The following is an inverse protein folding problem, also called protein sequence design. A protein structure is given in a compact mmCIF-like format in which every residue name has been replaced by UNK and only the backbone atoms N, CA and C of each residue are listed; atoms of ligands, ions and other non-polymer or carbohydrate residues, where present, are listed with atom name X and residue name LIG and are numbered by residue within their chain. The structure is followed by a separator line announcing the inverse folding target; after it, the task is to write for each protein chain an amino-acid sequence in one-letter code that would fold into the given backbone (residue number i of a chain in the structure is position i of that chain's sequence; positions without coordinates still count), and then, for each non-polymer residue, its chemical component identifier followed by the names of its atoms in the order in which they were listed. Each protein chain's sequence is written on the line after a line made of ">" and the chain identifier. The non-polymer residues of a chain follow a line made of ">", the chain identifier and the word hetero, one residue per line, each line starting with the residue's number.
data_IF_325058628078
#
_entry.id   IF_325058628078
#
_cell.length_a   1.000
_cell.length_b   1.000
_cell.length_c   1.000
_cell.angle_alpha   90.00
_cell.angle_beta   90.00
_cell.angle_gamma   90.00
#
_symmetry.space_group_name_H-M   'P 1'
#
loop_
_entity.id
_entity.type
_entity.pdbx_description
1 polymer ?
#
# COMPACT_ATOMS: atom_id res chain seq x y z
N UNK A 1 16.95 8.16 -70.57
CA UNK A 1 17.00 7.79 -69.11
C UNK A 1 15.87 7.52 -68.68
N UNK A 2 16.06 5.40 -68.42
CA UNK A 2 14.91 4.50 -68.28
C UNK A 2 13.90 5.31 -66.70
N UNK A 3 12.71 5.12 -67.47
CA UNK A 3 11.93 4.53 -66.54
C UNK A 3 11.98 3.99 -64.55
N UNK A 4 12.65 3.26 -65.00
CA UNK A 4 13.89 2.17 -63.92
C UNK A 4 14.37 3.20 -63.13
N UNK A 5 15.17 4.22 -63.60
CA UNK A 5 16.10 5.01 -62.99
C UNK A 5 14.76 5.75 -61.14
N UNK A 6 13.74 6.57 -61.96
CA UNK A 6 12.74 6.77 -61.69
C UNK A 6 12.10 5.74 -60.45
N UNK A 7 12.00 5.23 -60.37
CA UNK A 7 10.85 3.98 -59.93
C UNK A 7 12.01 3.66 -58.59
N UNK A 8 13.29 3.35 -59.06
CA UNK A 8 14.41 2.82 -57.79
C UNK A 8 14.46 4.40 -57.07
N UNK A 9 14.75 5.70 -57.43
CA UNK A 9 14.98 6.57 -56.11
C UNK A 9 13.25 6.94 -55.64
N UNK A 10 12.33 6.80 -55.86
CA UNK A 10 11.15 6.78 -55.38
C UNK A 10 11.23 5.85 -54.48
N UNK A 11 11.18 4.75 -54.34
CA UNK A 11 11.61 3.38 -53.68
C UNK A 11 12.46 3.62 -52.39
N UNK A 12 13.94 4.24 -52.79
CA UNK A 12 14.99 4.81 -51.91
C UNK A 12 14.35 6.00 -51.02
N UNK A 13 13.20 7.10 -51.63
CA UNK A 13 12.90 8.00 -50.90
C UNK A 13 11.66 7.68 -49.50
N UNK A 14 10.36 6.98 -50.65
CA UNK A 14 10.04 6.20 -49.64
C UNK A 14 10.39 5.21 -48.24
N UNK A 15 11.46 4.64 -48.20
CA UNK A 15 12.26 3.90 -47.91
C UNK A 15 12.79 4.93 -46.16
N UNK A 16 13.63 6.16 -46.87
CA UNK A 16 14.00 7.41 -45.30
C UNK A 16 12.55 8.10 -45.04
N UNK A 17 11.71 8.20 -45.89
CA UNK A 17 10.47 8.65 -44.89
C UNK A 17 9.91 8.01 -44.33
N UNK A 18 9.82 6.09 -44.13
CA UNK A 18 9.50 5.66 -43.59
C UNK A 18 10.45 5.32 -42.08
N UNK A 19 11.02 4.99 -42.65
CA UNK A 19 12.70 5.17 -41.34
C UNK A 19 12.52 6.71 -40.80
N UNK A 20 12.34 7.78 -41.16
CA UNK A 20 11.95 9.21 -40.18
C UNK A 20 10.41 9.06 -39.28
N UNK A 21 9.76 8.50 -40.07
CA UNK A 21 8.84 8.55 -39.25
C UNK A 21 8.85 7.21 -37.95
N UNK A 22 9.43 6.13 -38.44
CA UNK A 22 9.49 5.07 -37.59
C UNK A 22 10.55 5.74 -35.97
N UNK A 23 11.36 6.41 -36.52
CA UNK A 23 12.18 7.52 -35.71
C UNK A 23 11.32 8.41 -34.90
N UNK A 24 10.46 9.44 -35.12
CA UNK A 24 9.98 9.73 -34.50
C UNK A 24 8.79 9.28 -33.66
N UNK A 25 8.29 8.08 -34.18
CA UNK A 25 7.13 7.24 -33.46
C UNK A 25 8.39 6.81 -31.72
N UNK A 26 9.34 6.29 -32.75
CA UNK A 26 10.58 5.51 -31.24
C UNK A 26 10.46 6.35 -29.95
N UNK A 27 11.38 7.74 -30.67
CA UNK A 27 11.37 9.10 -29.59
C UNK A 27 10.37 9.36 -28.82
N UNK A 28 8.88 9.24 -29.47
CA UNK A 28 7.72 9.48 -29.07
C UNK A 28 7.54 8.52 -27.68
N UNK A 29 7.59 7.22 -28.26
CA UNK A 29 7.79 5.99 -27.14
C UNK A 29 8.29 5.92 -26.02
N UNK A 30 9.90 6.33 -25.88
CA UNK A 30 10.69 6.59 -25.00
C UNK A 30 10.32 7.51 -24.34
N UNK A 31 10.01 8.61 -24.79
CA UNK A 31 9.46 9.81 -23.50
C UNK A 31 8.22 9.32 -23.06
N UNK A 32 7.47 8.38 -23.52
CA UNK A 32 6.35 8.24 -22.84
C UNK A 32 6.68 7.12 -22.11
N UNK A 33 7.78 6.43 -22.36
CA UNK A 33 7.75 5.25 -21.13
C UNK A 33 9.14 6.15 -20.11
N UNK A 34 9.54 6.90 -20.23
CA UNK A 34 10.43 8.21 -19.28
C UNK A 34 9.61 8.81 -18.02
N UNK A 35 8.52 9.07 -18.93
CA UNK A 35 7.33 9.56 -18.10
C UNK A 35 6.63 8.19 -16.97
N UNK A 36 6.59 7.44 -17.62
CA UNK A 36 5.35 6.45 -17.21
C UNK A 36 6.39 6.31 -15.27
N UNK A 37 7.45 5.99 -15.84
CA UNK A 37 8.91 5.30 -14.76
C UNK A 37 8.96 6.42 -14.31
N UNK A 38 9.15 8.02 -14.78
CA UNK A 38 8.60 9.06 -13.38
C UNK A 38 7.91 9.42 -12.27
N UNK A 39 6.30 9.02 -12.97
CA UNK A 39 5.30 8.91 -12.44
C UNK A 39 5.52 7.55 -11.32
N UNK A 40 5.52 6.88 -11.63
CA UNK A 40 6.25 5.24 -10.96
C UNK A 40 6.73 5.86 -9.30
N UNK A 41 7.98 6.13 -9.41
CA UNK A 41 9.04 6.53 -8.30
C UNK A 41 8.45 7.67 -7.50
N UNK A 42 7.39 8.65 -8.23
CA UNK A 42 6.86 9.89 -7.54
C UNK A 42 6.09 9.44 -6.44
N UNK A 43 4.80 8.04 -7.46
CA UNK A 43 3.92 7.48 -6.68
C UNK A 43 4.68 6.75 -5.19
N UNK A 44 5.73 5.70 -5.56
CA UNK A 44 6.30 5.09 -4.97
C UNK A 44 6.96 5.65 -3.25
N UNK A 45 7.51 6.72 -3.85
CA UNK A 45 8.07 7.74 -2.59
C UNK A 45 7.09 8.27 -2.00
N UNK A 46 5.73 8.77 -2.64
CA UNK A 46 4.86 9.55 -1.76
C UNK A 46 3.93 8.12 -0.95
N UNK A 47 3.74 6.97 -1.63
CA UNK A 47 3.32 6.19 -0.70
C UNK A 47 3.95 5.77 0.30
N UNK A 48 5.24 5.76 0.18
CA UNK A 48 6.24 5.06 1.56
C UNK A 48 6.11 6.38 2.38
N UNK A 49 6.64 7.78 2.23
CA UNK A 49 6.46 8.85 2.88
C UNK A 49 5.01 8.73 4.12
N UNK A 50 3.22 8.63 3.24
CA UNK A 50 2.35 8.26 3.71
C UNK A 50 2.47 7.35 4.51
N UNK A 51 2.85 6.36 4.19
CA UNK A 51 2.80 4.91 5.28
C UNK A 51 3.73 5.15 6.47
N UNK A 52 4.62 5.92 6.33
CA UNK A 52 5.31 6.22 7.55
C UNK A 52 4.85 6.94 8.50
N UNK A 53 4.11 8.17 7.81
CA UNK A 53 3.54 8.73 8.29
C UNK A 53 2.38 8.70 9.65
N UNK A 54 1.83 8.09 8.95
CA UNK A 54 0.40 7.04 9.54
C UNK A 54 0.84 6.78 10.63
N UNK A 55 2.33 5.88 10.99
CA UNK A 55 1.95 4.95 11.62
C UNK A 55 3.03 6.25 12.87
N UNK A 56 4.13 7.04 12.43
CA UNK A 56 4.63 7.87 13.72
C UNK A 56 3.21 8.57 14.37
N UNK A 57 2.27 8.73 14.01
CA UNK A 57 1.43 9.28 15.03
C UNK A 57 0.48 8.90 16.03
N UNK A 58 0.99 7.35 16.35
CA UNK A 58 0.51 6.59 17.09
C UNK A 58 1.61 6.89 18.45
N UNK A 59 1.47 7.40 19.91
CA UNK A 59 2.01 7.45 20.41
C UNK A 59 3.46 6.37 20.90
N UNK A 60 4.46 6.51 20.85
CA UNK A 60 5.24 5.41 20.51
C UNK A 60 5.83 5.15 21.95
N UNK A 61 5.17 5.36 23.13
CA UNK A 61 4.86 4.09 24.34
C UNK A 61 4.51 2.76 23.97
N UNK A 62 5.88 2.25 22.93
CA UNK A 62 6.26 0.86 22.64
C UNK A 62 6.78 0.20 23.91
N UNK A 63 5.32 0.13 24.76
CA UNK A 63 5.28 -1.01 26.02
C UNK A 63 5.69 -2.44 25.11
N UNK A 64 6.31 -3.11 25.17
CA UNK A 64 6.42 -4.18 24.16
C UNK A 64 5.47 -5.57 24.84
N UNK A 65 4.98 -5.27 26.07
CA UNK A 65 4.15 -6.11 26.22
C UNK A 65 2.57 -5.93 26.04
N UNK A 66 2.22 -4.86 25.08
CA UNK A 66 1.26 -4.56 24.65
C UNK A 66 1.22 -4.92 22.49
N UNK A 67 1.36 -6.27 22.68
CA UNK A 67 1.54 -6.48 20.90
C UNK A 67 0.35 -5.71 19.91
N UNK A 68 1.18 -5.20 18.86
CA UNK A 68 0.87 -5.16 17.68
C UNK A 68 -0.33 -4.11 17.43
N UNK A 69 -0.69 -3.27 17.94
CA UNK A 69 -2.21 -2.35 18.18
C UNK A 69 -1.65 -1.13 17.59
N UNK A 70 -1.44 -0.84 16.12
CA UNK A 70 -1.32 0.50 15.42
C UNK A 70 -2.56 1.25 15.13
N UNK A 71 -2.37 2.31 15.53
CA UNK A 71 -3.32 3.35 15.49
C UNK A 71 -3.06 4.28 14.11
N UNK A 72 -3.69 3.62 13.18
CA UNK A 72 -3.25 4.97 12.12
C UNK A 72 -4.23 5.52 11.70
N UNK A 73 -3.50 6.80 11.43
CA UNK A 73 -4.44 8.23 10.85
C UNK A 73 -4.34 8.14 9.49
N UNK A 74 -5.56 7.80 8.69
CA UNK A 74 -5.95 7.85 7.16
C UNK A 74 -5.86 9.35 6.45
N UNK A 75 -5.93 9.92 7.21
CA UNK A 75 -5.83 11.49 6.55
C UNK A 75 -4.13 11.75 6.89
N UNK A 76 -3.67 11.81 7.63
CA UNK A 76 -2.32 12.42 7.90
C UNK A 76 -1.83 11.56 6.51
N UNK A 77 -1.61 10.14 6.29
CA UNK A 77 -1.07 9.49 5.18
C UNK A 77 -1.20 10.14 3.55
N UNK A 78 -2.56 10.30 3.83
CA UNK A 78 -3.02 10.90 2.26
C UNK A 78 -2.58 12.10 2.08
N UNK A 79 -2.89 13.02 3.02
CA UNK A 79 -1.90 14.39 3.27
C UNK A 79 -0.43 14.15 2.93
N UNK A 80 0.57 13.70 3.24
CA UNK A 80 1.81 13.62 3.91
C UNK A 80 1.95 12.68 2.04
N UNK A 81 1.24 12.25 1.43
CA UNK A 81 1.11 11.32 0.23
C UNK A 81 1.24 12.53 -1.14
N UNK A 82 0.23 13.79 -0.65
CA UNK A 82 -0.38 14.93 -1.39
C UNK A 82 0.95 15.65 -1.84
N UNK A 83 1.85 15.87 -0.69
CA UNK A 83 2.66 16.76 -0.07
C UNK A 83 3.69 15.85 -0.95
N UNK A 84 4.16 14.95 -0.71
CA UNK A 84 5.58 14.36 -1.10
C UNK A 84 5.63 14.20 -2.76
N UNK A 85 4.39 14.13 -3.03
CA UNK A 85 4.02 13.98 -4.51
C UNK A 85 4.10 15.41 -5.34
N UNK A 86 3.80 16.52 -4.55
CA UNK A 86 3.77 17.57 -4.94
C UNK A 86 5.41 17.79 -5.03
N UNK A 87 5.99 17.37 -4.37
CA UNK A 87 7.16 18.43 -4.13
C UNK A 87 8.57 17.40 -5.70
N UNK A 88 7.95 16.14 -5.70
CA UNK A 88 8.58 15.10 -6.62
C UNK A 88 8.27 15.87 -8.15
N UNK A 89 6.81 16.16 -8.40
CA UNK A 89 6.52 17.27 -9.48
C UNK A 89 7.15 18.70 -9.45
N UNK A 90 7.59 19.01 -8.24
CA UNK A 90 8.85 20.42 -8.26
C UNK A 90 7.39 21.91 -7.59
N UNK A 91 6.33 21.01 -7.60
CA UNK A 91 4.89 22.05 -7.10
C UNK A 91 5.03 21.96 -5.80
N UNK A 92 5.33 23.25 -5.05
CA UNK A 92 5.11 23.43 -3.57
C UNK A 92 3.74 23.52 -3.22
N UNK A 93 3.28 22.69 -1.96
CA UNK A 93 2.01 22.37 -1.91
C UNK A 93 0.95 22.44 -1.38
N UNK A 94 0.87 24.31 -2.32
CA UNK A 94 -0.13 25.17 -1.80
C UNK A 94 -1.58 24.17 -2.00
N UNK A 95 -2.51 24.63 -1.44
CA UNK A 95 -4.38 24.15 -1.31
C UNK A 95 -4.61 23.79 -2.63
N UNK A 96 -4.52 24.81 -4.08
CA UNK A 96 -4.64 24.25 -5.15
C UNK A 96 -3.86 23.83 -5.86
N UNK A 97 -2.55 23.11 -5.58
CA UNK A 97 -2.37 22.35 -5.98
C UNK A 97 -1.83 21.16 -5.32
N UNK A 98 -2.54 20.87 -4.27
CA UNK A 98 -3.09 19.40 -3.48
C UNK A 98 -4.10 19.11 -4.07
N UNK A 99 -5.47 20.40 -4.09
CA UNK A 99 -6.23 20.04 -4.78
C UNK A 99 -6.49 18.81 -6.66
N UNK A 100 -5.29 19.82 -7.04
CA UNK A 100 -4.82 19.38 -8.46
C UNK A 100 -4.64 17.77 -8.46
N UNK A 101 -4.10 17.34 -7.12
CA UNK A 101 -3.19 16.00 -7.37
C UNK A 101 -4.21 15.24 -6.53
N UNK A 102 -5.33 15.66 -5.70
CA UNK A 102 -6.25 14.96 -5.27
C UNK A 102 -7.40 14.81 -6.78
N UNK A 103 -7.31 15.63 -7.82
CA UNK A 103 -8.28 15.29 -8.64
C UNK A 103 -7.70 14.24 -9.84
N UNK A 104 -6.64 13.63 -9.54
CA UNK A 104 -5.73 12.63 -9.95
C UNK A 104 -5.96 11.30 -9.23
N UNK A 105 -6.73 11.08 -7.85
CA UNK A 105 -6.29 9.93 -7.44
C UNK A 105 -8.10 9.74 -7.06
N UNK A 106 -8.53 8.31 -8.36
CA UNK A 106 -10.00 8.53 -7.93
C UNK A 106 -10.01 7.25 -7.04
N UNK A 107 -9.36 6.80 -6.56
CA UNK A 107 -9.18 5.74 -4.79
C UNK A 107 -8.16 5.93 -4.18
N UNK A 108 -8.10 5.88 -3.06
CA UNK A 108 -7.01 5.21 -2.09
C UNK A 108 -7.57 4.28 -0.79
N UNK A 109 -6.82 3.34 -0.79
CA UNK A 109 -7.14 2.86 1.01
C UNK A 109 -5.72 2.54 1.95
N UNK A 110 -6.86 2.62 2.84
CA UNK A 110 -5.37 2.42 4.27
C UNK A 110 -6.15 1.01 4.99
N UNK A 111 -5.17 0.08 4.84
CA UNK A 111 -5.26 -0.77 5.07
C UNK A 111 -4.86 -0.88 7.09
N UNK A 112 -5.62 -0.89 7.67
CA UNK A 112 -5.54 -0.63 9.05
C UNK A 112 -5.10 -2.41 9.62
N UNK A 113 -5.21 -2.59 10.97
CA UNK A 113 -4.48 -3.63 11.50
C UNK A 113 -6.15 -4.61 11.68
N UNK A 114 -7.38 -4.08 11.80
CA UNK A 114 -8.59 -4.81 12.70
C UNK A 114 -9.66 -3.96 11.29
N UNK A 115 -9.05 -3.49 10.31
CA UNK A 115 -9.90 -2.74 8.82
C UNK A 115 -9.41 -2.02 8.18
N UNK A 116 -9.95 -1.48 7.39
CA UNK A 116 -9.70 -0.51 6.00
C UNK A 116 -10.51 0.37 6.03
N UNK A 117 -9.69 1.48 5.26
CA UNK A 117 -10.34 3.02 4.87
C UNK A 117 -10.31 2.75 3.50
N UNK A 118 -11.41 2.99 3.05
CA UNK A 118 -11.51 4.01 1.38
C UNK A 118 -11.63 5.44 1.08
N UNK A 119 -11.13 6.08 0.49
CA UNK A 119 -11.24 7.63 0.16
C UNK A 119 -11.57 7.12 -1.73
N UNK A 120 -13.31 7.62 -1.49
CA UNK A 120 -13.58 8.38 -2.74
C UNK A 120 -13.70 9.53 -2.74
N UNK A 121 -13.85 10.16 -4.36
CA UNK A 121 -14.29 11.06 -4.82
C UNK A 121 -15.96 11.19 -4.43
N UNK A 122 -15.76 12.63 -2.99
CA UNK A 122 -17.18 12.94 -2.89
C UNK A 122 -17.53 14.11 -2.94
N UNK A 123 -18.54 14.67 -3.19
CA UNK A 123 -19.11 16.00 -3.58
C UNK A 123 -19.41 16.23 -1.98
N UNK A 124 -17.99 17.38 -1.38
CA UNK A 124 -18.64 17.96 -0.39
C UNK A 124 -19.33 18.91 -0.40
N UNK A 125 -20.81 18.91 0.20
CA UNK A 125 -22.04 20.17 -0.01
C UNK A 125 -21.01 21.09 1.23
N UNK A 126 -20.90 22.46 0.60
CA UNK A 126 -20.59 23.48 1.44
C UNK A 126 -21.72 23.74 2.43
N UNK A 127 -20.99 23.70 3.84
CA UNK A 127 -22.01 24.04 5.31
C UNK A 127 -22.82 25.65 5.44
N UNK A 128 -22.66 26.40 4.07
CA UNK A 128 -22.80 27.27 4.27
C UNK A 128 -24.27 27.59 3.64
N UNK A 129 -25.94 27.62 3.81
CA UNK A 129 -27.05 27.77 3.51
C UNK A 129 -27.13 28.36 2.26
N UNK A 130 -26.60 27.92 1.22
CA UNK A 130 -26.92 28.30 -0.21
C UNK A 130 -27.98 26.68 -0.82
N UNK A 131 -28.81 27.49 -1.38
CA UNK A 131 -29.75 26.34 -1.87
C UNK A 131 -28.79 25.75 -3.30
N UNK A 132 -28.20 24.74 -3.04
CA UNK A 132 -27.34 24.23 -3.81
C UNK A 132 -27.91 23.26 -4.45
N UNK A 133 -28.53 23.64 -5.87
CA UNK A 133 -28.79 22.76 -6.55
C UNK A 133 -27.45 21.49 -7.14
N UNK A 134 -27.61 20.29 -7.05
CA UNK A 134 -26.24 19.69 -7.69
C UNK A 134 -25.38 19.52 -8.66
N UNK A 135 -25.96 20.85 -9.63
CA UNK A 135 -25.12 20.87 -10.72
C UNK A 135 -23.98 22.31 -11.14
N UNK A 136 -24.02 22.66 -9.87
CA UNK A 136 -23.38 24.33 -9.97
C UNK A 136 -22.49 24.79 -8.59
N UNK A 137 -22.43 24.09 -7.25
CA UNK A 137 -21.93 24.77 -6.05
C UNK A 137 -20.91 23.02 -5.02
N UNK A 138 -21.19 22.26 -6.08
CA UNK A 138 -20.31 20.66 -4.71
C UNK A 138 -18.76 21.05 -5.81
N UNK A 139 -18.01 20.90 -4.49
CA UNK A 139 -16.38 20.56 -4.97
C UNK A 139 -16.03 19.20 -4.69
N UNK A 140 -15.30 18.56 -5.37
CA UNK A 140 -15.05 17.10 -5.47
C UNK A 140 -13.77 16.56 -4.43
N UNK A 141 -13.79 16.34 -3.42
CA UNK A 141 -12.62 16.07 -2.14
C UNK A 141 -12.99 14.54 -2.28
N UNK A 142 -11.44 13.95 -2.16
CA UNK A 142 -11.22 12.43 -2.33
C UNK A 142 -11.21 12.49 -0.09
N UNK A 143 -12.06 12.13 0.40
CA UNK A 143 -12.99 11.69 1.61
C UNK A 143 -12.80 10.35 2.16
N UNK A 144 -11.76 9.99 2.95
CA UNK A 144 -12.46 8.29 3.80
C UNK A 144 -13.64 8.31 4.27
N UNK A 145 -13.94 6.99 3.41
CA UNK A 145 -15.35 5.95 4.36
C UNK A 145 -15.40 5.94 5.44
N UNK A 146 -16.15 5.20 5.97
CA UNK A 146 -15.94 5.02 7.48
C UNK A 146 -15.16 3.44 7.37
N UNK A 147 -14.99 3.19 8.74
CA UNK A 147 -13.79 1.85 8.69
C UNK A 147 -14.78 0.56 8.30
N UNK A 148 -14.31 -0.27 7.67
CA UNK A 148 -14.82 -1.58 7.13
C UNK A 148 -13.99 -2.52 7.62
N UNK A 149 -14.47 -3.43 8.27
CA UNK A 149 -13.87 -4.84 8.76
C UNK A 149 -13.72 -5.42 7.55
N UNK A 150 -12.36 -6.24 7.90
CA UNK A 150 -12.31 -7.79 7.14
C UNK A 150 -13.51 -8.45 6.79
N UNK A 151 -14.01 -8.69 6.09
CA UNK A 151 -16.05 -9.48 6.64
C UNK A 151 -15.56 -10.51 6.13
N UNK A 152 -15.57 -11.40 6.91
CA UNK A 152 -15.64 -13.30 6.07
C UNK A 152 -17.11 -13.58 6.59
N UNK A 153 -17.85 -14.55 5.25
CA UNK A 153 -18.74 -15.54 5.91
C UNK A 153 -18.68 -16.63 5.06
N UNK A 154 -18.93 -18.06 6.02
CA UNK A 154 -18.36 -18.98 5.40
C UNK A 154 -19.52 -19.64 4.28
N UNK A 155 -20.26 -19.37 4.81
CA UNK A 155 -21.54 -19.52 3.31
C UNK A 155 -22.33 -17.95 3.56
N UNK A 156 -22.96 -18.26 2.00
CA UNK A 156 -23.50 -16.57 1.45
C UNK A 156 -24.52 -16.01 2.94
N UNK A 157 -25.19 -17.74 2.91
CA UNK A 157 -26.57 -17.46 3.85
C UNK A 157 -26.56 -17.41 4.81
N UNK A 158 -25.15 -17.71 5.49
CA UNK A 158 -24.85 -18.00 7.00
C UNK A 158 -25.49 -16.91 8.15
N UNK A 159 -25.50 -17.06 9.25
CA UNK A 159 -25.85 -15.65 10.18
C UNK A 159 -24.81 -15.41 10.87
N UNK A 160 -23.53 -15.94 10.58
CA UNK A 160 -22.40 -16.14 11.18
C UNK A 160 -21.49 -14.78 10.62
N UNK A 161 -20.96 -13.71 10.85
CA UNK A 161 -20.09 -12.93 10.12
C UNK A 161 -18.85 -12.67 11.31
N UNK A 162 -17.71 -13.00 10.35
CA UNK A 162 -16.62 -13.04 10.71
C UNK A 162 -15.90 -11.46 10.38
N UNK A 163 -14.82 -10.95 12.01
CA UNK A 163 -13.93 -9.60 11.37
C UNK A 163 -12.69 -10.23 11.33
N UNK A 164 -11.89 -10.62 10.20
CA UNK A 164 -10.66 -10.51 10.33
C UNK A 164 -9.64 -9.82 11.30
N UNK A 165 -8.49 -9.64 11.69
CA UNK A 165 -7.35 -8.50 11.75
C UNK A 165 -6.30 -9.46 10.99
N UNK A 166 -5.49 -8.52 10.66
CA UNK A 166 -4.18 -8.79 9.90
C UNK A 166 -3.11 -9.50 11.06
N UNK A 167 -3.62 -9.28 12.49
CA UNK A 167 -2.56 -10.44 13.59
C UNK A 167 -2.70 -11.76 13.55
N UNK A 168 -3.98 -12.08 13.40
CA UNK A 168 -4.40 -13.59 12.77
C UNK A 168 -4.41 -14.33 13.71
N UNK A 169 -4.53 -13.54 15.19
CA UNK A 169 -4.25 -14.60 16.86
C UNK A 169 -5.65 -14.55 17.17
N UNK A 170 -6.78 -13.71 16.92
CA UNK A 170 -7.86 -13.76 17.24
C UNK A 170 -8.99 -13.04 16.04
N UNK A 171 -10.65 -13.16 15.82
CA UNK A 171 -11.08 -13.10 15.12
C UNK A 171 -12.67 -12.61 15.79
N UNK A 172 -12.98 -11.17 15.26
CA UNK A 172 -14.36 -11.18 16.18
C UNK A 172 -15.63 -11.37 15.25
N UNK A 173 -16.55 -11.82 15.97
CA UNK A 173 -17.74 -12.92 15.50
C UNK A 173 -18.88 -12.03 15.40
N UNK A 174 -19.82 -12.23 15.00
CA UNK A 174 -20.81 -11.55 14.68
C UNK A 174 -22.34 -12.66 14.60
N UNK A 175 -22.94 -13.19 15.52
CA UNK A 175 -24.05 -13.93 15.88
C UNK A 175 -25.14 -13.32 16.13
N UNK A 176 -26.15 -13.59 15.64
CA UNK A 176 -27.18 -13.07 16.29
C UNK A 176 -27.47 -11.71 17.15
N UNK A 177 -26.95 -11.09 16.21
CA UNK A 177 -26.67 -9.34 16.55
C UNK A 177 -25.96 -9.11 18.09
N UNK A 178 -24.75 -10.14 17.65
CA UNK A 178 -24.21 -10.16 19.35
C UNK A 178 -22.54 -10.58 18.78
N UNK A 179 -21.65 -9.53 19.54
CA UNK A 179 -20.65 -9.78 18.90
C UNK A 179 -19.52 -10.19 19.98
N UNK A 180 -18.34 -11.41 19.84
CA UNK A 180 -17.66 -12.06 20.39
C UNK A 180 -16.31 -12.21 20.20
N UNK A 181 -15.59 -12.40 20.52
CA UNK A 181 -13.91 -12.36 20.45
C UNK A 181 -13.90 -13.83 20.42
N UNK A 182 -13.25 -14.25 19.00
CA UNK A 182 -12.59 -15.80 19.28
C UNK A 182 -11.33 -15.61 19.18
N UNK A 183 -10.65 -16.39 20.03
CA UNK A 183 -8.94 -16.76 19.46
C UNK A 183 -8.83 -17.92 18.87
N UNK A 184 -7.88 -17.55 17.63
CA UNK A 184 -7.61 -18.15 16.76
C UNK A 184 -8.28 -17.32 15.30
N UNK A 185 -8.41 -18.00 13.90
CA UNK A 185 -8.96 -17.81 12.61
C UNK A 185 -10.42 -18.63 12.99
N UNK A 186 -11.15 -18.36 12.02
CA UNK A 186 -12.62 -18.76 11.70
C UNK A 186 -12.83 -20.12 11.16
N UNK A 187 -13.94 -20.87 10.94
CA UNK A 187 -13.65 -21.94 10.82
C UNK A 187 -14.54 -21.96 9.27
N UNK A 188 -13.97 -22.11 8.00
CA UNK A 188 -14.39 -22.50 6.82
C UNK A 188 -15.04 -23.81 6.61
N UNK A 189 -15.86 -24.04 5.37
CA UNK A 189 -16.17 -25.67 5.26
C UNK A 189 -15.59 -26.56 5.64
N UNK A 190 -14.63 -26.75 5.04
CA UNK A 190 -13.29 -27.85 4.96
C UNK A 190 -12.46 -28.13 6.61
N UNK A 191 -12.50 -27.02 7.30
CA UNK A 191 -11.90 -27.10 8.53
C UNK A 191 -11.33 -25.70 9.18
N UNK A 192 -10.22 -25.48 9.90
CA UNK A 192 -9.99 -24.17 10.07
C UNK A 192 -9.03 -22.99 9.27
N UNK A 193 -9.22 -22.17 9.13
CA UNK A 193 -9.12 -21.26 8.11
C UNK A 193 -7.18 -20.99 7.99
N UNK A 194 -6.62 -21.33 7.45
CA UNK A 194 -5.15 -21.21 7.54
C UNK A 194 -4.46 -19.55 7.47
N UNK A 195 -3.50 -19.35 7.84
CA UNK A 195 -2.89 -17.66 7.73
C UNK A 195 -3.44 -17.88 6.48
N UNK A 196 -2.68 -18.52 5.46
CA UNK A 196 -2.64 -17.88 4.30
C UNK A 196 -3.84 -17.63 3.55
N UNK A 197 -4.87 -18.58 3.86
CA UNK A 197 -6.34 -17.80 3.73
C UNK A 197 -6.98 -16.45 3.70
N UNK A 198 -6.24 -16.78 4.72
CA UNK A 198 -6.83 -15.02 6.04
C UNK A 198 -6.22 -13.99 4.99
N UNK A 199 -4.69 -14.28 4.70
CA UNK A 199 -3.93 -13.30 4.19
C UNK A 199 -4.68 -12.69 2.66
N UNK A 200 -5.23 -13.66 1.92
CA UNK A 200 -5.56 -13.82 0.89
C UNK A 200 -7.17 -13.24 0.62
N UNK A 201 -8.07 -13.58 1.49
CA UNK A 201 -9.21 -12.87 2.37
C UNK A 201 -8.93 -11.58 2.06
N UNK A 202 -8.02 -10.99 3.39
CA UNK A 202 -8.04 -9.65 3.45
C UNK A 202 -7.70 -9.06 1.82
N UNK A 203 -6.42 -9.36 1.29
CA UNK A 203 -6.02 -8.73 0.21
C UNK A 203 -7.58 -9.03 -0.64
N UNK A 204 -8.15 -9.44 -1.01
CA UNK A 204 -9.13 -9.68 -2.13
C UNK A 204 -10.27 -8.83 -1.47
N UNK A 205 -10.79 -8.88 -0.33
CA UNK A 205 -11.36 -8.24 0.06
C UNK A 205 -11.44 -6.90 -0.12
N UNK A 206 -10.05 -5.83 0.18
CA UNK A 206 -9.48 -4.57 -0.03
C UNK A 206 -9.58 -4.62 -1.61
N UNK A 207 -8.98 -5.08 -2.40
CA UNK A 207 -8.98 -5.02 -4.08
C UNK A 207 -10.18 -5.09 -4.74
N UNK A 208 -11.41 -5.75 -4.00
CA UNK A 208 -12.57 -5.92 -4.85
C UNK A 208 -13.33 -4.92 -4.53
N UNK A 209 -13.13 -4.16 -3.14
CA UNK A 209 -13.82 -3.20 -3.09
C UNK A 209 -13.34 -1.55 -3.67
N UNK A 210 -12.20 -1.85 -3.82
CA UNK A 210 -11.55 -0.63 -4.46
C UNK A 210 -11.51 -0.44 -5.96
N UNK A 211 -11.39 -1.94 -6.91
CA UNK A 211 -11.83 -2.41 -8.31
C UNK A 211 -13.46 -2.18 -8.18
N UNK A 212 -14.29 -1.66 -7.27
CA UNK A 212 -15.80 -1.51 -7.66
C UNK A 212 -15.62 -0.30 -7.40
N UNK A 213 -14.95 0.50 -6.51
CA UNK A 213 -14.82 1.88 -6.52
C UNK A 213 -14.73 2.72 -7.57
N UNK A 214 -13.93 1.98 -8.36
CA UNK A 214 -12.50 2.28 -9.48
C UNK A 214 -14.05 2.23 -10.59
N UNK A 215 -14.89 1.19 -10.62
CA UNK A 215 -15.52 0.86 -11.85
C UNK A 215 -16.48 1.97 -11.28
N UNK A 216 -17.22 2.00 -10.78
CA UNK A 216 -17.92 3.26 -9.63
C UNK A 216 -17.72 4.15 -10.83
N UNK A 217 -16.53 5.40 -10.51
CA UNK A 217 -15.88 6.24 -10.37
C UNK A 217 -15.74 6.35 -12.10
N UNK A 218 -15.43 5.47 -12.96
CA UNK A 218 -14.89 5.13 -14.44
C UNK A 218 -16.49 5.17 -14.85
N UNK A 219 -17.72 5.00 -14.80
CA UNK A 219 -19.33 5.12 -14.86
C UNK A 219 -19.20 6.47 -15.22
N UNK A 220 -19.06 7.07 -13.97
CA UNK A 220 -19.80 8.70 -13.78
C UNK A 220 -18.80 9.40 -14.67
N UNK A 221 -17.23 9.06 -14.37
CA UNK A 221 -16.20 10.00 -15.38
C UNK A 221 -15.71 8.87 -16.58
N UNK A 222 -15.92 9.64 -17.43
CA UNK A 222 -15.36 8.81 -19.19
C UNK A 222 -13.97 9.36 -19.31
N UNK A 223 -13.31 9.97 -18.24
CA UNK A 223 -11.65 10.68 -18.31
C UNK A 223 -11.18 8.93 -18.06
N UNK A 224 -11.99 8.41 -17.07
CA UNK A 224 -10.74 7.71 -15.98
C UNK A 224 -11.36 6.28 -16.70
N UNK A 225 -10.53 5.06 -17.15
CA UNK A 225 -10.92 4.33 -17.80
C UNK A 225 -9.80 2.52 -17.38
N UNK A 226 -9.47 2.73 -16.28
CA UNK A 226 -8.73 1.89 -15.84
C UNK A 226 -8.86 0.74 -14.88
N UNK A 227 -9.39 -0.42 -15.33
CA UNK A 227 -9.60 -1.45 -14.43
C UNK A 227 -8.22 -1.91 -13.35
N UNK A 228 -8.56 -2.30 -11.92
CA UNK A 228 -8.12 -2.52 -11.00
C UNK A 228 -7.55 -4.11 -10.36
N UNK A 229 -6.96 -4.79 -10.54
CA UNK A 229 -6.72 -6.03 -9.92
C UNK A 229 -5.36 -6.22 -8.86
N UNK A 230 -5.27 -6.54 -7.39
CA UNK A 230 -4.55 -6.72 -6.48
C UNK A 230 -3.97 -8.00 -6.77
N UNK A 231 -3.37 -9.36 -7.30
CA UNK A 231 -3.48 -10.73 -7.68
C UNK A 231 -3.40 -11.34 -5.99
N UNK A 232 -3.62 -11.97 -6.03
CA UNK A 232 -3.87 -12.92 -4.56
C UNK A 232 -2.65 -13.43 -3.99
N UNK A 233 -1.62 -14.01 -5.33
CA UNK A 233 -0.63 -14.77 -5.00
C UNK A 233 0.33 -14.14 -6.64
N UNK A 234 1.26 -13.02 -6.21
CA UNK A 234 2.49 -13.23 -6.77
C UNK A 234 3.67 -11.88 -6.51
N UNK A 235 4.48 -11.99 -5.61
CA UNK A 235 6.06 -11.73 -5.59
C UNK A 235 7.04 -11.39 -6.23
N UNK A 236 6.71 -11.75 -7.91
CA UNK A 236 7.03 -11.11 -9.08
C UNK A 236 6.74 -10.64 -10.25
N UNK A 237 5.92 -9.88 -10.06
CA UNK A 237 5.92 -8.75 -10.53
C UNK A 237 6.66 -7.91 -9.33
N UNK A 238 7.34 -7.09 -10.52
CA UNK A 238 8.08 -6.29 -9.74
C UNK A 238 6.83 -4.70 -9.30
N UNK A 239 6.47 -4.64 -8.09
CA UNK A 239 6.05 -3.36 -7.82
C UNK A 239 4.35 -3.51 -7.18
N UNK A 240 4.05 -4.97 -6.45
CA UNK A 240 3.17 -5.21 -5.46
C UNK A 240 3.53 -6.81 -5.09
N UNK A 241 3.44 -6.04 -3.57
CA UNK A 241 3.93 -6.98 -2.35
C UNK A 241 2.32 -7.17 -1.84
N UNK A 242 2.41 -8.64 -0.96
CA UNK A 242 0.88 -8.70 -0.30
C UNK A 242 0.74 -7.83 0.90
N UNK A 243 -0.29 -7.48 1.76
CA UNK A 243 -0.35 -6.29 2.56
C UNK A 243 -0.63 -7.83 4.00
N UNK A 244 0.70 -7.42 4.52
CA UNK A 244 0.97 -8.67 5.59
C UNK A 244 1.29 -7.11 6.81
N UNK A 245 0.94 -5.95 6.94
CA UNK A 245 0.73 -4.84 7.89
C UNK A 245 0.14 -3.98 7.48
N UNK A 246 0.10 -2.68 8.15
CA UNK A 246 -0.47 -1.44 7.93
C UNK A 246 0.01 -1.09 6.78
N UNK A 247 -0.79 -0.90 5.82
CA UNK A 247 -0.46 0.12 4.39
C UNK A 247 -1.31 0.79 3.65
N UNK A 248 -0.75 1.79 2.93
CA UNK A 248 -1.13 2.92 2.35
C UNK A 248 -1.74 2.01 0.81
N UNK A 249 -2.56 2.18 -0.05
CA UNK A 249 -2.72 1.98 -1.27
C UNK A 249 -3.38 2.99 -1.72
N UNK A 250 -2.67 3.49 -3.41
CA UNK A 250 -3.07 4.90 -4.00
C UNK A 250 -3.11 4.52 -5.64
N UNK A 251 -3.84 4.51 -5.87
CA UNK A 251 -3.99 4.87 -7.88
C UNK A 251 -4.53 5.75 -7.71
N UNK A 252 -3.27 6.34 -9.09
CA UNK A 252 -3.25 7.70 -9.90
C UNK A 252 -3.51 7.61 -11.18
N UNK A 253 -4.36 8.42 -11.63
CA UNK A 253 -5.08 8.20 -13.09
C UNK A 253 -4.81 9.65 -13.69
N UNK A 254 -4.47 9.73 -15.03
CA UNK A 254 -4.73 10.74 -15.76
C UNK A 254 -3.93 12.07 -15.43
N UNK A 255 -2.73 11.84 -15.12
CA UNK A 255 -1.98 12.64 -14.92
C UNK A 255 -1.30 13.57 -16.19
N UNK A 256 -1.11 14.38 -16.43
CA UNK A 256 -0.76 15.17 -17.21
C UNK A 256 0.51 16.59 -17.03
N UNK A 257 0.77 16.38 -16.00
CA UNK A 257 1.54 17.94 -15.10
C UNK A 257 2.66 17.72 -15.82
N UNK A 258 3.66 16.88 -17.15
CA UNK A 258 4.65 16.88 -17.71
C UNK A 258 4.34 15.99 -18.72
N UNK A 259 3.40 15.36 -19.11
CA UNK A 259 3.14 14.83 -20.37
C UNK A 259 1.88 15.38 -21.17
N UNK A 260 2.18 15.15 -22.93
CA UNK A 260 1.41 15.78 -23.56
C UNK A 260 -0.13 14.46 -23.88
N UNK A 261 0.32 13.36 -23.14
CA UNK A 261 -1.02 12.43 -22.54
C UNK A 261 -0.97 12.14 -21.15
N UNK A 262 -2.73 11.34 -21.14
CA UNK A 262 -2.47 11.52 -19.93
C UNK A 262 -1.56 9.86 -19.21
N UNK A 263 -0.92 9.79 -18.15
CA UNK A 263 -0.37 8.56 -17.94
C UNK A 263 -1.05 8.55 -16.72
N UNK A 264 -1.08 7.23 -16.09
CA UNK A 264 -1.29 6.45 -15.18
C UNK A 264 -0.34 5.31 -13.98
N UNK A 265 -0.54 5.38 -13.48
CA UNK A 265 0.17 4.39 -11.89
C UNK A 265 -0.39 4.08 -10.70
N UNK A 266 0.50 3.48 -10.41
CA UNK A 266 -0.21 2.63 -8.72
C UNK A 266 0.76 2.33 -7.46
N UNK A 267 0.64 2.64 -6.62
CA UNK A 267 1.55 1.89 -5.61
C UNK A 267 0.72 1.27 -4.62
N UNK A 268 1.58 0.13 -4.00
CA UNK A 268 1.57 -0.05 -2.63
C UNK A 268 2.40 0.06 -2.08
N UNK A 269 2.08 0.94 -0.62
CA UNK A 269 3.46 0.75 0.47
C UNK A 269 2.79 0.44 1.25
N UNK A 270 3.53 -0.47 1.70
CA UNK A 270 3.31 -1.43 3.28
C UNK A 270 4.50 -1.41 4.13
N UNK A 271 4.01 -1.58 5.58
CA UNK A 271 5.28 -2.09 6.17
C UNK A 271 4.54 -3.70 6.96
N UNK A 272 5.66 -4.34 7.15
CA UNK A 272 5.56 -5.27 7.45
C UNK A 272 6.16 -4.78 9.26
N UNK A 273 5.62 -5.34 10.14
CA UNK A 273 6.74 -4.99 11.32
C UNK A 273 6.92 -6.65 11.77
N UNK A 274 8.23 -6.77 11.40
CA UNK A 274 8.30 -8.30 11.46
C UNK A 274 8.89 -8.32 13.38
N UNK A 275 8.26 -8.80 13.53
CA UNK A 275 9.01 -9.15 15.12
C UNK A 275 10.77 -9.93 15.58
N UNK A 276 11.56 -8.32 15.02
CA UNK A 276 12.78 -8.24 15.46
C UNK A 276 12.83 -9.48 16.48
N UNK A 277 13.43 -10.68 16.93
CA UNK A 277 14.33 -11.01 18.03
C UNK A 277 15.22 -10.22 18.66
N UNK A 278 14.92 -9.98 19.44
CA UNK A 278 15.84 -9.24 20.64
C UNK A 278 16.66 -9.78 20.86
N UNK A 279 18.04 -9.74 20.75
CA UNK A 279 19.19 -10.22 21.46
C UNK A 279 19.31 -9.52 22.94
N UNK A 280 19.66 -10.58 23.91
CA UNK A 280 19.83 -10.71 25.19
C UNK A 280 21.56 -10.27 25.59
N UNK A 281 22.19 -9.62 26.10
CA UNK A 281 23.38 -9.72 26.80
C UNK A 281 23.47 -10.31 28.11
N UNK A 282 23.82 -11.21 28.72
CA UNK A 282 23.97 -11.67 29.93
C UNK A 282 25.41 -12.36 30.08
N UNK A 283 25.75 -12.61 31.28
CA UNK A 283 27.19 -12.97 31.68
C UNK A 283 27.07 -14.59 32.15
N UNK A 284 27.78 -15.21 32.17
CA UNK A 284 27.72 -16.76 32.30
C UNK A 284 29.24 -16.73 33.04
N UNK A 285 29.89 -17.16 34.03
CA UNK A 285 31.17 -17.57 34.33
C UNK A 285 32.23 -16.10 34.25
N UNK A 286 31.52 -15.15 34.47
CA UNK A 286 32.90 -13.84 34.31
C UNK A 286 32.74 -13.29 32.87
N UNK A 287 32.32 -14.15 31.19
CA UNK A 287 32.33 -13.86 30.39
C UNK A 287 31.05 -13.73 29.90
N UNK A 288 31.03 -12.48 29.31
CA UNK A 288 30.15 -11.96 28.32
C UNK A 288 29.29 -12.49 27.23
N UNK A 289 28.57 -12.89 26.93
CA UNK A 289 27.57 -13.63 26.26
C UNK A 289 26.37 -13.31 25.42
N UNK A 290 25.93 -13.22 24.49
CA UNK A 290 24.97 -12.59 23.89
C UNK A 290 23.76 -13.54 23.49
N UNK A 291 22.34 -13.96 23.21
CA UNK A 291 21.85 -14.95 22.62
C UNK A 291 20.15 -14.31 22.17
N UNK A 292 19.29 -14.99 21.56
CA UNK A 292 17.86 -14.51 21.81
C UNK A 292 17.30 -14.53 22.54
N UNK A 293 16.41 -13.33 22.76
CA UNK A 293 15.70 -12.72 24.57
C UNK A 293 14.68 -14.43 24.38
N UNK A 294 14.52 -15.82 23.70
CA UNK A 294 13.28 -16.75 23.19
C UNK A 294 14.52 -17.89 23.84
N UNK A 295 15.79 -17.70 23.86
CA UNK A 295 16.50 -18.55 24.09
C UNK A 295 17.58 -18.42 25.16
N UNK A 296 17.55 -17.11 25.67
CA UNK A 296 18.31 -16.88 26.94
C UNK A 296 17.71 -18.22 27.87
N UNK A 297 19.31 -18.30 29.01
CA UNK A 297 19.08 -19.45 30.06
C UNK A 297 18.42 -18.51 30.92
N UNK A 298 17.25 -19.64 31.79
CA UNK A 298 16.60 -19.31 32.83
C UNK A 298 17.33 -18.62 34.07
N UNK A 299 18.61 -18.90 34.04
CA UNK A 299 19.07 -18.94 35.21
C UNK A 299 20.48 -17.84 34.95
N UNK A 300 20.25 -16.57 34.49
CA UNK A 300 21.11 -15.90 33.97
C UNK A 300 20.43 -14.62 34.08
N UNK A 301 20.74 -13.30 35.22
CA UNK A 301 20.75 -12.29 34.56
C UNK A 301 21.07 -11.46 33.38
N UNK A 302 19.73 -11.01 32.97
CA UNK A 302 20.09 -10.18 31.47
C UNK A 302 20.84 -9.02 31.78
N UNK A 303 21.26 -7.93 31.66
CA UNK A 303 21.97 -7.13 31.98
C UNK A 303 21.91 -6.16 30.59
N UNK A 304 21.71 -6.63 29.50
CA UNK A 304 21.39 -5.59 28.42
C UNK A 304 20.84 -6.27 27.15
N UNK A 305 19.74 -5.37 26.63
CA UNK A 305 19.30 -5.78 25.87
C UNK A 305 19.27 -4.76 24.31
N UNK A 306 19.74 -5.61 22.75
CA UNK A 306 19.95 -5.18 21.72
C UNK A 306 19.53 -5.32 20.86
N UNK A 307 19.12 -4.55 19.46
CA UNK A 307 18.59 -4.52 18.69
C UNK A 307 19.14 -5.47 17.93
N UNK A 308 20.40 -5.93 16.94
CA UNK A 308 20.73 -6.30 16.45
C UNK A 308 22.13 -7.53 17.19
N UNK A 309 22.73 -8.39 16.27
CA UNK A 309 23.78 -9.30 16.94
C UNK A 309 24.87 -8.21 16.52
N UNK A 310 25.14 -6.98 15.65
CA UNK A 310 25.82 -6.75 15.37
C UNK A 310 26.74 -5.63 16.99
N UNK A 311 25.31 -4.86 17.16
CA UNK A 311 25.43 -4.18 18.33
C UNK A 311 25.82 -4.67 19.46
N UNK A 312 25.36 -5.83 19.54
CA UNK A 312 25.88 -6.67 20.69
C UNK A 312 27.20 -6.94 20.64
N UNK A 313 27.67 -7.55 19.34
CA UNK A 313 29.17 -7.87 19.42
C UNK A 313 30.26 -6.55 20.10
N UNK A 314 29.10 -5.04 19.39
CA UNK A 314 29.89 -4.41 19.32
C UNK A 314 30.92 -3.71 20.67
N UNK A 315 29.41 -4.05 21.78
CA UNK A 315 29.00 -3.99 23.38
C UNK A 315 30.07 -4.74 23.58
N UNK A 316 30.79 -5.58 23.01
CA UNK A 316 31.64 -6.78 23.71
C UNK A 316 30.94 -7.85 24.45
N UNK A 317 29.92 -8.16 23.84
CA UNK A 317 29.66 -9.40 24.01
C UNK A 317 29.65 -10.47 23.19
N UNK A 318 30.43 -11.96 23.83
CA UNK A 318 30.63 -12.60 22.92
C UNK A 318 29.28 -13.71 22.31
N UNK A 319 29.29 -14.20 20.94
CA UNK A 319 28.31 -15.12 20.39
C UNK A 319 28.61 -16.88 21.24
N UNK A 320 26.95 -16.86 21.75
CA UNK A 320 26.85 -18.37 22.54
C UNK A 320 26.02 -19.22 21.51
N UNK A 321 27.10 -19.52 20.48
CA UNK A 321 27.37 -20.51 19.53
C UNK A 321 25.97 -21.56 19.45
N UNK A 322 25.88 -22.16 20.55
CA UNK A 322 25.09 -23.55 20.75
C UNK A 322 23.68 -22.98 21.05
N UNK A 323 22.93 -21.47 21.01
CA UNK A 323 21.85 -20.78 21.21
C UNK A 323 21.19 -20.20 19.91
N UNK A 324 22.45 -19.83 19.11
CA UNK A 324 22.44 -18.81 17.93
C UNK A 324 22.16 -19.84 17.04
N UNK A 325 22.61 -20.88 16.82
CA UNK A 325 21.88 -21.80 15.62
C UNK A 325 20.91 -22.02 15.52
N UNK A 326 20.60 -21.78 13.98
CA UNK A 326 19.24 -21.88 13.83
C UNK A 326 19.04 -23.50 13.63
N UNK A 327 17.57 -24.04 13.90
CA UNK A 327 17.56 -25.14 13.41
C UNK A 327 16.71 -25.14 11.39
#
# INVERSE_FOLDING_TARGET
>A
MGKSFGVVNFVSLLFVIALFMGYISYVGKERDEIERLKLSYAIDYASDAGTQAMLQTSDLDMDYTKEKYFKVNPQLALDTFIDVFCFNYGMYPTEFNRATVKDFIPVAAVAAYDGYYIATQELIRSAVNHPESPARDGDWDLVFSMKKPYRYSPTPTSSIHYALNMGLRDTLTLTDDQLYRIDGLPLTPYGTMSSQEARALINTTISNDMAYQINTINEENPNWKNVFFIPNQLTTFGGVNPIEGPSLLVLVQGVNLSSTKPISGFSISGTSVEARRMVVGYQLSGTKYYAFADRAPSNVEIQELFYTINEAAEAGYFADVKRLEKP
#
